data_IF_389910441670
#
_entry.id   IF_389910441670
#
_cell.length_a   1.000
_cell.length_b   1.000
_cell.length_c   1.000
_cell.angle_alpha   90.00
_cell.angle_beta   90.00
_cell.angle_gamma   90.00
#
_symmetry.space_group_name_H-M   'P 1'
#
loop_
_entity.id
_entity.type
_entity.pdbx_description
1 polymer ?
#
# COMPACT_ATOMS: atom_id res chain seq x y z
N UNK A 1 3.50 -6.14 -24.83
CA UNK A 1 2.28 -5.36 -24.02
C UNK A 1 1.09 -6.06 -23.28
N UNK A 2 0.59 -6.97 -24.07
CA UNK A 2 -0.13 -7.97 -22.92
C UNK A 2 0.57 -7.90 -21.92
N UNK A 3 1.14 -8.46 -21.22
CA UNK A 3 1.90 -8.62 -20.22
C UNK A 3 1.79 -7.72 -19.10
N UNK A 4 2.38 -6.45 -19.40
CA UNK A 4 2.84 -5.85 -18.64
C UNK A 4 1.32 -5.03 -17.92
N UNK A 5 0.12 -4.98 -19.16
CA UNK A 5 -1.11 -4.68 -18.56
C UNK A 5 -1.51 -5.94 -17.76
N UNK A 6 -1.66 -7.50 -18.02
CA UNK A 6 -1.68 -8.35 -17.08
C UNK A 6 -1.19 -8.37 -15.58
N UNK A 7 0.11 -7.76 -15.85
CA UNK A 7 0.71 -7.49 -14.11
C UNK A 7 -0.20 -5.81 -13.89
N UNK A 8 0.07 -5.28 -14.29
CA UNK A 8 -0.54 -4.28 -13.80
C UNK A 8 -1.82 -3.87 -13.33
N UNK A 9 -2.70 -5.13 -13.83
CA UNK A 9 -4.38 -5.14 -13.54
C UNK A 9 -4.12 -6.17 -12.09
N UNK A 10 -3.33 -7.02 -12.20
CA UNK A 10 -3.14 -8.15 -11.05
C UNK A 10 -3.07 -7.31 -9.87
N UNK A 11 -1.84 -6.14 -9.73
CA UNK A 11 -1.13 -5.64 -8.94
C UNK A 11 -2.30 -4.51 -8.21
N UNK A 12 -2.86 -3.89 -8.70
CA UNK A 12 -4.29 -2.95 -8.96
C UNK A 12 -4.69 -3.81 -8.27
N UNK A 13 -5.40 -4.91 -8.28
CA UNK A 13 -6.61 -5.84 -7.74
C UNK A 13 -5.76 -6.18 -6.29
N UNK A 14 -4.60 -7.04 -5.98
CA UNK A 14 -4.23 -6.60 -5.02
C UNK A 14 -3.87 -5.86 -3.97
N UNK A 15 -3.36 -5.10 -4.62
CA UNK A 15 -3.72 -3.53 -3.62
C UNK A 15 -4.91 -3.11 -3.39
N UNK A 16 -5.97 -2.96 -3.97
CA UNK A 16 -7.16 -2.81 -3.67
C UNK A 16 -7.90 -4.05 -2.39
N UNK A 17 -7.20 -5.31 -3.06
CA UNK A 17 -7.99 -6.15 -1.76
C UNK A 17 -7.33 -5.58 -1.13
N UNK A 18 -5.85 -5.33 -0.45
CA UNK A 18 -5.08 -5.35 0.91
C UNK A 18 -5.34 -3.94 1.51
N UNK A 19 -6.00 -3.37 0.78
CA UNK A 19 -6.53 -1.96 1.25
C UNK A 19 -7.76 -2.06 1.90
N UNK A 20 -8.82 -2.78 1.22
CA UNK A 20 -10.32 -3.85 2.08
C UNK A 20 -9.67 -4.23 2.57
N UNK A 21 -9.18 -5.38 3.45
CA UNK A 21 -8.19 -5.87 4.61
C UNK A 21 -7.76 -4.94 5.19
N UNK A 22 -7.33 -4.03 5.33
CA UNK A 22 -6.59 -2.78 5.95
C UNK A 22 -7.63 -1.88 6.92
N UNK A 23 -8.44 -1.27 5.94
CA UNK A 23 -10.21 -0.57 6.49
C UNK A 23 -10.78 -1.75 7.69
N UNK A 24 -10.88 -3.04 7.20
CA UNK A 24 -11.76 -3.59 8.03
C UNK A 24 -11.23 -3.98 9.20
N UNK A 25 -9.85 -4.29 9.15
CA UNK A 25 -8.69 -4.61 10.18
C UNK A 25 -8.94 -3.22 11.69
N UNK A 26 -8.91 -2.28 10.87
CA UNK A 26 -8.59 -0.72 11.06
C UNK A 26 -9.80 -0.54 11.90
N UNK A 27 -11.55 -0.91 11.87
CA UNK A 27 -12.36 -1.40 12.72
C UNK A 27 -12.59 -2.28 13.46
N UNK A 28 -12.00 -3.56 13.60
CA UNK A 28 -11.91 -4.10 14.99
C UNK A 28 -10.76 -3.76 16.11
N UNK A 29 -10.30 -2.77 15.51
CA UNK A 29 -9.06 -2.33 16.63
C UNK A 29 -9.70 -1.83 18.28
N UNK A 30 -9.24 -3.04 19.20
CA UNK A 30 -9.40 -3.01 20.40
C UNK A 30 -10.18 -1.29 21.12
N UNK A 31 -10.48 -1.04 21.76
CA UNK A 31 -10.72 0.02 22.26
C UNK A 31 -10.20 0.24 23.84
N UNK A 32 -9.29 -0.97 24.62
CA UNK A 32 -8.18 -1.24 25.46
C UNK A 32 -7.13 -0.61 24.83
N UNK A 33 -6.19 0.03 25.70
CA UNK A 33 -5.33 0.73 24.89
C UNK A 33 -3.85 -0.37 24.78
N UNK A 34 -3.88 -1.03 25.85
CA UNK A 34 -2.21 -2.03 25.40
C UNK A 34 -2.81 -3.34 24.50
N UNK A 35 -4.37 -3.57 24.05
CA UNK A 35 -4.81 -4.35 23.23
C UNK A 35 -4.96 -3.90 22.14
N UNK A 36 -4.95 -2.56 21.82
CA UNK A 36 -4.73 -1.67 21.09
C UNK A 36 -3.49 -1.63 20.43
N UNK A 37 -2.70 -1.21 21.25
CA UNK A 37 -0.99 -0.92 20.90
C UNK A 37 -0.65 -2.27 19.71
N UNK A 38 -0.98 -3.57 20.88
CA UNK A 38 -0.59 -5.08 20.45
C UNK A 38 -1.01 -5.71 19.32
N UNK A 39 -2.73 -5.01 18.56
CA UNK A 39 -3.54 -4.98 17.74
C UNK A 39 -2.52 -4.18 16.37
N UNK A 40 -2.22 -2.86 16.45
CA UNK A 40 -1.96 -2.64 15.51
C UNK A 40 -0.37 -2.74 15.08
N UNK A 41 0.45 -3.33 16.46
CA UNK A 41 2.00 -3.87 15.79
C UNK A 41 1.82 -5.07 15.10
N UNK A 42 0.68 -5.94 15.84
CA UNK A 42 0.71 -7.09 15.05
C UNK A 42 0.11 -7.52 13.56
N UNK A 43 -0.89 -6.58 13.33
CA UNK A 43 -1.92 -6.93 12.40
C UNK A 43 -1.80 -5.92 11.34
N UNK A 44 -2.11 -4.34 11.87
CA UNK A 44 -2.35 -3.10 11.08
C UNK A 44 -1.09 -2.80 10.67
N UNK A 45 -0.18 -3.03 11.19
CA UNK A 45 1.75 -2.62 10.26
C UNK A 45 1.69 -4.28 9.28
N UNK A 46 1.39 -5.08 9.55
CA UNK A 46 1.62 -6.31 8.22
C UNK A 46 0.62 -5.99 7.40
N UNK A 47 -0.35 -5.29 7.40
CA UNK A 47 -1.70 -5.03 6.53
C UNK A 47 -0.79 -3.97 5.81
N UNK A 48 -0.37 -2.93 6.60
CA UNK A 48 0.00 -1.39 5.56
C UNK A 48 1.15 -1.73 4.83
N UNK A 49 2.45 -2.84 4.94
CA UNK A 49 3.36 -3.39 4.37
C UNK A 49 2.68 -3.79 3.15
N UNK A 50 1.93 -5.15 3.54
CA UNK A 50 1.23 -5.78 2.23
C UNK A 50 0.81 -4.98 1.23
N UNK A 51 -0.34 -3.40 1.44
CA UNK A 51 -0.56 -2.60 0.38
C UNK A 51 0.67 -1.99 0.35
N UNK A 52 1.71 -1.23 0.97
CA UNK A 52 3.19 -0.79 0.69
C UNK A 52 4.13 -1.54 -0.45
N UNK A 53 3.74 -2.76 -0.24
CA UNK A 53 4.59 -3.60 -1.49
C UNK A 53 4.07 -3.86 -2.83
N UNK A 54 2.85 -3.44 -3.01
CA UNK A 54 1.57 -4.02 -4.04
C UNK A 54 1.82 -2.58 -4.65
N UNK A 55 1.80 -1.35 -3.79
CA UNK A 55 2.21 0.22 -4.50
C UNK A 55 3.24 0.03 -4.82
N UNK A 56 4.50 -0.43 -4.51
CA UNK A 56 5.69 -0.07 -4.35
C UNK A 56 5.92 -0.50 -6.35
N UNK A 57 5.84 -2.04 -5.95
CA UNK A 57 5.63 -2.58 -7.70
C UNK A 57 4.79 -1.92 -8.60
N UNK A 58 3.65 -1.11 -8.33
CA UNK A 58 3.15 -0.94 -9.36
C UNK A 58 3.71 0.79 -9.63
N UNK A 59 4.39 1.28 -8.78
CA UNK A 59 4.96 2.57 -8.92
C UNK A 59 6.34 2.17 -9.84
N UNK A 60 6.82 0.97 -9.85
CA UNK A 60 8.37 0.64 -11.09
C UNK A 60 7.30 0.41 -12.31
N UNK A 61 6.03 0.08 -12.19
CA UNK A 61 6.24 -0.38 -13.88
C UNK A 61 4.48 0.66 -14.44
N UNK A 62 4.77 2.12 -13.66
CA UNK A 62 3.88 3.38 -13.77
C UNK A 62 4.32 4.29 -14.69
N UNK A 63 4.18 4.39 -15.61
CA UNK A 63 4.68 5.96 -15.72
C UNK A 63 4.82 6.86 -15.18
N UNK A 64 5.75 7.80 -14.44
CA UNK A 64 5.63 8.97 -14.00
C UNK A 64 4.08 9.90 -13.87
N UNK A 65 3.91 10.06 -15.16
CA UNK A 65 3.14 11.15 -15.77
C UNK A 65 1.52 10.70 -15.17
N UNK A 66 1.26 9.20 -14.85
CA UNK A 66 0.11 8.51 -14.77
C UNK A 66 -0.27 8.17 -13.08
N UNK A 67 1.27 7.92 -12.42
CA UNK A 67 1.43 8.14 -11.32
C UNK A 67 1.01 9.18 -9.97
N UNK A 68 -0.10 9.28 -9.36
CA UNK A 68 -0.75 10.17 -8.81
C UNK A 68 0.33 10.70 -7.58
N UNK A 69 1.20 9.92 -6.97
CA UNK A 69 2.04 10.05 -5.74
C UNK A 69 3.53 10.49 -5.99
N UNK A 70 3.82 11.24 -5.99
CA UNK A 70 5.54 11.91 -5.84
C UNK A 70 5.97 10.65 -6.03
N UNK A 71 6.67 9.96 -7.19
CA UNK A 71 8.01 8.92 -6.64
C UNK A 71 8.79 9.29 -5.90
N UNK A 72 9.38 8.05 -5.18
CA UNK A 72 10.53 8.37 -4.24
C UNK A 72 11.75 9.38 -4.16
N UNK A 73 11.83 8.85 -5.42
CA UNK A 73 12.75 9.74 -5.98
C UNK A 73 12.47 11.74 -5.44
N UNK A 74 11.55 12.00 -6.07
CA UNK A 74 11.04 13.59 -5.72
C UNK A 74 10.70 13.30 -4.43
N UNK A 75 10.34 12.79 -3.72
CA UNK A 75 9.87 13.10 -2.21
C UNK A 75 11.00 12.76 -1.15
N UNK A 76 12.50 12.42 -1.86
CA UNK A 76 13.27 12.41 -0.95
C UNK A 76 14.73 13.51 -1.60
N UNK A 77 14.37 13.89 -2.64
CA UNK A 77 15.00 14.79 -3.64
C UNK A 77 14.33 16.38 -4.00
N UNK A 78 13.39 16.75 -3.73
CA UNK A 78 12.48 17.42 -4.04
C UNK A 78 13.22 19.14 -4.11
N UNK A 79 13.91 18.98 -3.20
CA UNK A 79 14.69 20.09 -3.14
C UNK A 79 16.37 20.10 -3.93
N UNK A 80 16.21 20.58 -5.09
CA UNK A 80 17.01 22.03 -5.56
C UNK A 80 16.58 22.96 -6.55
#
# INVERSE_FOLDING_TARGET
ETEICTKSAKLTDELLSSTQKLEADMEKVPENNEDAMRYYHRIIVKDMEACRLAADQLEAITDEKYWPFPVYSKLLFSEK
#
